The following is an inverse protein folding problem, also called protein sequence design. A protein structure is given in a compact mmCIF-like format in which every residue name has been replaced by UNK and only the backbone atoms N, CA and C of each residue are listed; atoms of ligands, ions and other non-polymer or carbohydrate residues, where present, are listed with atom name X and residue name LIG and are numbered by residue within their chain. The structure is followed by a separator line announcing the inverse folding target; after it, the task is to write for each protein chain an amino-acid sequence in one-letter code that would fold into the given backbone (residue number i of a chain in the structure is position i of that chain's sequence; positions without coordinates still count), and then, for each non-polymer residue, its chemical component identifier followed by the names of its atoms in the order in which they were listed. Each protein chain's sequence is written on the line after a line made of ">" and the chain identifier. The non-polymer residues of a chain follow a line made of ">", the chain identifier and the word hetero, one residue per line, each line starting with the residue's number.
data_IF_453126068018
#
_entry.id   IF_453126068018
#
_cell.length_a   1.000
_cell.length_b   1.000
_cell.length_c   1.000
_cell.angle_alpha   90.00
_cell.angle_beta   90.00
_cell.angle_gamma   90.00
#
_symmetry.space_group_name_H-M   'P 1'
#
loop_
_entity.id
_entity.type
_entity.pdbx_description
1 polymer ?
#
# COMPACT_ATOMS: atom_id res chain seq x y z
N UNK A 1 -19.88 -22.80 24.13
CA UNK A 1 -19.88 -21.64 22.76
C UNK A 1 -19.29 -20.48 22.67
N UNK A 2 -18.27 -20.56 22.05
CA UNK A 2 -18.04 -20.67 20.48
C UNK A 2 -16.63 -21.18 20.54
N UNK A 3 -16.09 -21.79 19.85
CA UNK A 3 -14.19 -22.24 19.55
C UNK A 3 -13.76 -21.13 18.95
N UNK A 4 -12.92 -19.92 19.37
CA UNK A 4 -12.24 -19.28 18.77
C UNK A 4 -11.34 -20.34 18.16
N UNK A 5 -12.01 -20.26 16.56
CA UNK A 5 -11.17 -20.44 15.54
C UNK A 5 -10.16 -19.54 15.08
N UNK A 6 -8.60 -20.47 15.27
CA UNK A 6 -7.61 -19.96 14.83
C UNK A 6 -7.56 -18.94 13.78
N UNK A 7 -7.35 -17.75 13.54
CA UNK A 7 -7.06 -16.37 12.89
C UNK A 7 -6.61 -17.24 11.78
N UNK A 8 -6.74 -16.93 10.56
CA UNK A 8 -6.53 -17.88 9.27
C UNK A 8 -4.68 -17.01 8.75
N UNK A 9 -3.82 -18.10 9.11
CA UNK A 9 -2.67 -17.25 9.01
C UNK A 9 -2.06 -16.31 7.73
N UNK A 10 -1.64 -15.05 8.07
CA UNK A 10 -1.28 -14.12 7.11
C UNK A 10 -0.24 -14.49 6.66
N UNK A 11 0.48 -15.97 6.96
CA UNK A 11 1.76 -16.23 5.87
C UNK A 11 1.20 -17.98 5.70
N UNK A 12 0.36 -17.98 5.64
CA UNK A 12 -0.08 -19.65 4.89
C UNK A 12 0.44 -19.64 3.61
N UNK A 13 1.43 -18.57 2.90
CA UNK A 13 1.87 -19.17 1.67
C UNK A 13 0.87 -18.87 0.52
N UNK A 14 0.00 -18.14 0.82
CA UNK A 14 -0.93 -18.05 -0.44
C UNK A 14 -0.88 -16.75 -0.71
N UNK A 15 -1.60 -16.20 -2.16
CA UNK A 15 -1.73 -14.96 -2.27
C UNK A 15 -3.28 -13.98 -1.88
N UNK A 16 -3.31 -12.98 -1.62
CA UNK A 16 -4.51 -12.54 -1.37
C UNK A 16 -4.79 -11.20 -2.11
N UNK A 17 -6.00 -10.64 -1.89
CA UNK A 17 -6.05 -9.37 -2.28
C UNK A 17 -6.53 -8.71 -0.89
N UNK A 18 -5.98 -7.28 -1.00
CA UNK A 18 -6.28 -6.48 0.49
C UNK A 18 -6.40 -4.76 0.08
N UNK A 19 -6.83 -4.41 0.97
CA UNK A 19 -6.57 -2.81 0.91
C UNK A 19 -5.96 -2.47 1.45
N UNK A 20 -5.16 -1.12 1.47
CA UNK A 20 -4.13 -0.42 2.31
C UNK A 20 -4.46 0.76 2.99
N UNK A 21 -4.89 1.02 4.03
CA UNK A 21 -5.02 2.01 5.19
C UNK A 21 -3.87 2.50 5.62
N UNK A 22 -3.93 4.22 5.97
CA UNK A 22 -3.05 4.62 7.01
C UNK A 22 -3.39 5.56 8.17
N UNK A 23 -2.79 5.14 9.12
CA UNK A 23 -3.39 6.06 10.29
C UNK A 23 -3.13 7.56 10.19
N UNK A 24 -4.11 8.40 10.31
CA UNK A 24 -4.08 9.83 10.25
C UNK A 24 -5.09 9.90 10.94
N UNK A 25 -4.82 10.86 12.45
CA UNK A 25 -5.49 11.69 12.87
C UNK A 25 -6.90 10.71 13.79
N UNK A 26 -5.71 9.64 14.33
CA UNK A 26 -6.98 8.57 15.30
C UNK A 26 -7.80 7.86 14.08
N UNK A 27 -8.05 8.38 12.66
CA UNK A 27 -8.72 7.24 11.72
C UNK A 27 -8.00 6.52 10.45
N UNK A 28 -8.52 5.74 10.36
CA UNK A 28 -7.55 5.41 9.00
C UNK A 28 -8.29 5.36 7.47
N UNK A 29 -7.09 5.60 6.80
CA UNK A 29 -7.35 6.65 5.47
C UNK A 29 -6.93 5.81 4.45
N UNK A 30 -7.86 5.82 3.23
CA UNK A 30 -7.41 4.50 2.31
C UNK A 30 -6.12 5.18 1.69
N UNK A 31 -5.36 4.01 0.91
CA UNK A 31 -4.20 4.15 0.45
C UNK A 31 -4.79 4.07 -1.16
N UNK A 32 -4.19 5.22 -2.18
CA UNK A 32 -4.90 4.91 -3.46
C UNK A 32 -3.63 5.39 -4.48
N UNK A 33 -4.15 5.07 -5.83
CA UNK A 33 -3.31 5.86 -6.95
C UNK A 33 -3.82 7.40 -6.75
N UNK A 34 -2.77 8.06 -7.30
CA UNK A 34 -2.88 9.69 -7.60
C UNK A 34 -3.39 9.89 -8.95
N UNK A 35 -5.07 10.20 -9.41
CA UNK A 35 -5.70 10.36 -10.50
C UNK A 35 -5.62 11.71 -10.43
N UNK A 36 -4.64 12.06 -11.54
CA UNK A 36 -4.46 13.59 -11.93
C UNK A 36 -5.70 13.84 -13.23
N UNK A 37 -7.39 14.24 -12.62
CA UNK A 37 -8.03 14.50 -13.54
C UNK A 37 -7.79 15.95 -14.36
N UNK A 38 -7.06 15.71 -15.68
CA UNK A 38 -6.74 17.16 -16.22
C UNK A 38 -8.35 17.60 -17.10
N UNK A 39 -9.43 18.10 -16.69
CA UNK A 39 -10.35 18.20 -17.64
C UNK A 39 -10.11 19.75 -18.07
N UNK A 40 -9.55 19.33 -19.22
CA UNK A 40 -9.33 20.01 -20.73
C UNK A 40 -10.93 20.07 -21.37
N UNK A 41 -11.22 21.36 -21.12
CA UNK A 41 -12.66 21.84 -21.89
C UNK A 41 -13.21 21.69 -23.49
N UNK A 42 -12.28 19.73 -23.53
CA UNK A 42 -12.52 19.72 -25.36
C UNK A 42 -12.70 18.21 -25.07
N UNK A 43 -13.58 17.82 -24.09
CA UNK A 43 -13.50 16.55 -24.70
C UNK A 43 -12.89 15.48 -24.49
N UNK A 44 -11.88 15.65 -24.14
CA UNK A 44 -10.59 14.63 -24.04
C UNK A 44 -10.14 14.57 -22.45
N UNK A 45 -10.70 13.75 -21.66
CA UNK A 45 -10.17 13.21 -19.95
C UNK A 45 -8.68 12.80 -20.39
N UNK A 46 -7.61 13.36 -20.28
CA UNK A 46 -5.98 12.70 -20.50
C UNK A 46 -5.67 12.50 -18.92
N UNK A 47 -6.22 11.09 -18.42
CA UNK A 47 -5.46 10.47 -17.47
C UNK A 47 -4.12 10.28 -17.41
N UNK A 48 -3.58 11.10 -16.51
CA UNK A 48 -1.98 11.27 -16.55
C UNK A 48 -1.79 10.49 -15.31
N UNK A 49 -1.92 9.27 -15.18
CA UNK A 49 -1.49 8.30 -13.88
C UNK A 49 -0.07 8.34 -13.96
N UNK A 50 0.89 9.27 -12.50
CA UNK A 50 1.96 9.04 -12.12
C UNK A 50 2.01 8.07 -11.77
N UNK A 51 1.59 6.51 -11.39
CA UNK A 51 1.57 5.46 -10.34
C UNK A 51 1.54 5.46 -9.07
N UNK A 52 1.68 7.11 -8.70
CA UNK A 52 1.85 7.44 -7.33
C UNK A 52 0.83 7.12 -6.35
N UNK A 53 1.26 6.49 -5.57
CA UNK A 53 0.22 6.50 -4.14
C UNK A 53 0.40 7.76 -3.48
N UNK A 54 -1.25 7.99 -2.90
CA UNK A 54 -1.95 9.33 -2.02
C UNK A 54 -2.59 8.43 -0.72
N UNK A 55 -2.74 9.16 0.02
CA UNK A 55 -3.45 9.14 1.42
C UNK A 55 -4.30 10.65 1.36
N UNK A 56 -6.14 10.49 1.35
CA UNK A 56 -6.18 11.82 1.55
C UNK A 56 -7.27 11.67 0.37
N UNK A 57 -8.23 12.66 0.76
CA UNK A 57 -9.53 12.93 -0.72
C UNK A 57 -10.70 11.96 -0.48
N UNK A 58 -11.22 12.19 -1.57
CA UNK A 58 -12.66 11.01 -1.35
C UNK A 58 -12.89 9.97 -2.54
N UNK A 59 -10.94 9.51 -2.82
CA UNK A 59 -10.91 8.62 -3.56
C UNK A 59 -11.01 6.93 -2.62
N UNK A 60 -11.47 6.08 -3.06
CA UNK A 60 -11.90 5.17 -2.61
C UNK A 60 -10.38 4.15 -2.31
N UNK A 61 -10.17 3.02 -1.00
CA UNK A 61 -9.08 2.21 -1.23
C UNK A 61 -8.82 1.48 -2.58
N UNK A 62 -7.27 1.59 -3.14
CA UNK A 62 -6.92 0.60 -4.18
C UNK A 62 -6.90 -0.97 -3.62
N UNK A 63 -7.10 -2.01 -4.57
CA UNK A 63 -7.27 -3.33 -4.00
C UNK A 63 -5.46 -3.76 -4.69
N UNK A 64 -5.02 -4.07 -4.07
CA UNK A 64 -3.53 -4.70 -4.03
C UNK A 64 -3.31 -6.45 -4.03
N UNK A 65 -2.52 -6.97 -4.77
CA UNK A 65 -2.03 -8.51 -4.67
C UNK A 65 -0.93 -8.41 -3.78
N UNK A 66 -1.48 -9.07 -2.84
CA UNK A 66 -0.27 -9.92 -2.09
C UNK A 66 0.31 -10.60 -2.06
N UNK A 67 1.14 -11.00 -2.89
CA UNK A 67 1.67 -12.56 -3.21
C UNK A 67 2.96 -13.11 -2.05
N UNK A 68 2.64 -13.83 -1.29
CA UNK A 68 3.52 -14.27 -0.53
C UNK A 68 5.00 -14.83 -0.77
N UNK A 69 6.09 -14.02 -0.07
CA UNK A 69 7.26 -14.20 -0.57
C UNK A 69 7.95 -15.19 0.18
N UNK A 70 7.84 -14.59 1.74
CA UNK A 70 8.84 -15.28 3.19
C UNK A 70 8.15 -14.55 4.06
N UNK A 71 8.65 -15.63 5.19
CA UNK A 71 8.57 -15.09 6.52
C UNK A 71 9.96 -14.38 7.21
N UNK A 72 10.24 -13.59 8.14
CA UNK A 72 11.22 -13.43 9.00
C UNK A 72 11.06 -13.33 10.18
N UNK A 73 12.28 -13.64 11.25
CA UNK A 73 11.45 -13.38 12.66
C UNK A 73 10.23 -13.01 13.50
N UNK A 74 10.18 -11.22 12.81
CA UNK A 74 9.31 -10.58 13.10
C UNK A 74 8.45 -9.68 12.21
N UNK A 75 8.21 -10.54 10.80
CA UNK A 75 8.18 -9.60 9.69
C UNK A 75 7.82 -10.75 8.48
N UNK A 76 6.64 -10.12 8.16
CA UNK A 76 6.21 -10.69 6.55
C UNK A 76 6.94 -10.18 5.68
N UNK A 77 7.07 -11.02 4.40
CA UNK A 77 7.35 -10.53 3.61
C UNK A 77 6.63 -10.68 2.22
N UNK A 78 5.98 -10.10 1.14
CA UNK A 78 5.33 -10.24 0.23
C UNK A 78 5.30 -9.08 -1.15
N UNK A 79 5.30 -9.64 -2.23
CA UNK A 79 5.29 -8.54 -3.68
C UNK A 79 4.17 -8.61 -3.83
N UNK A 80 3.91 -6.96 -3.80
CA UNK A 80 2.80 -6.61 -4.29
C UNK A 80 2.64 -5.55 -5.18
N UNK A 81 1.77 -5.80 -5.98
CA UNK A 81 0.97 -5.47 -7.31
C UNK A 81 -0.64 -5.06 -7.22
N UNK A 82 -0.65 -3.86 -8.33
CA UNK A 82 -2.07 -3.84 -8.35
C UNK A 82 -2.69 -5.21 -8.47
N UNK A 83 -4.08 -5.15 -7.94
CA UNK A 83 -5.14 -6.60 -8.21
C UNK A 83 -5.93 -6.38 -9.76
N UNK A 84 -6.04 -4.83 -10.25
CA UNK A 84 -6.51 -4.71 -11.60
C UNK A 84 -5.36 -5.32 -12.83
N UNK A 85 -4.42 -4.50 -12.55
CA UNK A 85 -3.01 -4.99 -13.62
C UNK A 85 -1.61 -5.22 -13.02
N UNK A 86 -1.96 -6.74 -13.21
CA UNK A 86 -0.35 -6.91 -11.91
C UNK A 86 1.31 -6.68 -12.56
N UNK A 87 0.93 -6.64 -13.66
CA UNK A 87 2.23 -6.01 -14.33
C UNK A 87 2.90 -4.75 -13.82
N UNK A 88 1.53 -3.91 -13.17
CA UNK A 88 2.31 -2.56 -12.43
C UNK A 88 2.16 -3.29 -10.71
N UNK A 89 3.74 -2.84 -10.31
CA UNK A 89 4.18 -3.69 -9.04
C UNK A 89 4.19 -2.64 -7.93
N UNK A 90 4.37 -2.41 -6.92
CA UNK A 90 4.66 -1.35 -5.63
C UNK A 90 5.88 -1.36 -5.95
N UNK A 91 6.69 -0.21 -5.81
CA UNK A 91 8.21 0.23 -6.19
C UNK A 91 8.11 1.48 -5.82
N UNK A 92 9.13 2.04 -5.71
CA UNK A 92 10.09 3.58 -5.54
C UNK A 92 9.97 3.82 -6.04
N UNK A 93 9.92 4.96 -7.14
CA UNK A 93 10.45 5.45 -8.54
C UNK A 93 11.93 6.18 -7.76
N UNK A 94 12.97 7.01 -8.72
CA UNK A 94 13.94 7.44 -8.74
C UNK A 94 13.75 8.97 -7.63
N UNK A 95 12.94 9.45 -7.45
CA UNK A 95 12.61 10.61 -6.36
C UNK A 95 12.25 10.26 -4.99
N UNK A 96 12.43 8.77 -4.78
CA UNK A 96 11.98 8.77 -3.45
C UNK A 96 10.09 8.09 -3.38
N UNK A 97 9.18 8.59 -3.90
CA UNK A 97 7.72 7.92 -3.98
C UNK A 97 7.27 6.46 -4.30
N UNK A 98 6.47 6.06 -3.59
CA UNK A 98 5.98 5.15 -3.72
C UNK A 98 4.83 4.80 -4.53
N UNK A 99 5.10 4.37 -5.88
CA UNK A 99 3.87 3.79 -6.30
C UNK A 99 3.96 2.22 -7.10
N UNK A 100 2.76 2.18 -8.30
CA UNK A 100 2.34 1.21 -9.11
C UNK A 100 2.80 1.64 -10.61
N UNK A 101 4.44 0.43 -10.70
CA UNK A 101 4.78 0.83 -11.20
C UNK A 101 5.07 -0.09 -11.98
N UNK A 102 5.29 0.06 -13.71
CA UNK A 102 5.47 -0.82 -14.85
C UNK A 102 6.96 -1.16 -14.85
N UNK A 103 7.20 -2.28 -15.22
CA UNK A 103 8.72 -2.76 -16.01
C UNK A 103 9.91 -2.53 -14.35
N UNK A 104 9.35 -2.26 -13.29
CA UNK A 104 10.41 -3.00 -11.70
C UNK A 104 11.33 -3.88 -12.13
N UNK A 105 12.88 -3.11 -12.41
CA UNK A 105 13.94 -4.27 -12.71
C UNK A 105 14.52 -4.95 -11.69
N UNK A 106 13.96 -5.18 -10.22
CA UNK A 106 14.06 -5.72 -9.27
C UNK A 106 13.08 -6.63 -8.85
N UNK A 107 12.49 -7.58 -7.98
CA UNK A 107 11.27 -8.18 -7.47
C UNK A 107 11.78 -7.13 -6.24
N UNK A 108 11.08 -6.00 -5.78
CA UNK A 108 11.25 -5.85 -4.11
C UNK A 108 10.38 -6.00 -3.47
N UNK A 109 10.66 -7.34 -2.58
CA UNK A 109 9.52 -7.55 -1.84
C UNK A 109 9.46 -6.63 -0.64
N UNK A 110 8.01 -6.35 -0.13
CA UNK A 110 7.90 -5.32 1.18
C UNK A 110 7.51 -6.01 2.27
N UNK A 111 8.31 -5.47 3.31
CA UNK A 111 8.06 -6.29 5.27
C UNK A 111 6.98 -5.46 5.53
N UNK A 112 5.36 -6.56 5.92
CA UNK A 112 5.16 -6.18 7.19
C UNK A 112 5.44 -6.45 8.63
N UNK A 113 5.68 -5.16 9.19
CA UNK A 113 5.92 -5.63 10.55
C UNK A 113 4.92 -5.83 11.61
N UNK A 114 4.29 -6.81 12.04
CA UNK A 114 2.85 -6.57 12.39
C UNK A 114 3.07 -6.04 13.89
N UNK A 115 2.21 -5.38 14.14
CA UNK A 115 1.69 -4.73 15.71
C UNK A 115 0.73 -5.28 16.54
N UNK A 116 -0.65 -6.21 15.93
CA UNK A 116 -0.99 -6.56 16.14
C UNK A 116 -2.28 -7.11 14.97
N UNK A 117 -2.64 -8.14 15.10
CA UNK A 117 -3.76 -8.70 14.00
C UNK A 117 -4.79 -9.79 14.39
N UNK A 118 -5.58 -10.04 13.43
CA UNK A 118 -6.75 -10.52 13.11
C UNK A 118 -6.83 -11.71 12.06
N UNK A 119 -8.46 -12.30 11.75
CA UNK A 119 -8.13 -13.23 10.63
C UNK A 119 -8.29 -12.27 9.37
N UNK A 120 -8.62 -11.14 9.73
CA UNK A 120 -9.33 -10.48 8.08
C UNK A 120 -8.40 -8.98 8.04
N UNK A 121 -7.59 -8.33 9.53
CA UNK A 121 -6.58 -7.50 9.48
C UNK A 121 -5.27 -7.65 9.78
N UNK A 122 -4.36 -6.80 9.66
CA UNK A 122 -3.07 -6.25 10.07
C UNK A 122 -2.42 -5.07 10.17
N UNK A 123 -2.56 -4.90 11.26
CA UNK A 123 -2.35 -3.50 11.59
C UNK A 123 -0.40 -3.59 12.39
N UNK A 124 0.27 -2.90 11.06
CA UNK A 124 1.67 -3.26 11.14
C UNK A 124 2.17 -1.75 11.07
N UNK A 125 3.77 -1.52 10.95
CA UNK A 125 4.40 -0.66 10.12
C UNK A 125 4.96 -1.14 8.79
N UNK A 126 4.68 -0.69 7.94
CA UNK A 126 5.12 -0.66 6.71
C UNK A 126 6.57 -0.45 6.17
N UNK A 127 7.17 -1.43 5.14
CA UNK A 127 8.53 -1.20 5.02
C UNK A 127 9.21 -1.56 3.68
N UNK A 128 10.05 -1.57 3.15
CA UNK A 128 10.96 -1.73 1.93
C UNK A 128 11.93 -3.18 2.20
N UNK A 129 12.36 -3.29 0.95
CA UNK A 129 13.23 -4.80 1.28
C UNK A 129 14.44 -4.30 1.86
N UNK A 130 14.67 -2.94 2.49
CA UNK A 130 16.35 -2.65 2.87
C UNK A 130 15.91 -2.57 4.19
N UNK A 131 14.45 -2.10 4.55
CA UNK A 131 13.72 -2.10 5.96
C UNK A 131 13.65 -0.70 6.10
N UNK A 132 13.62 -0.02 5.43
CA UNK A 132 13.33 1.84 5.16
C UNK A 132 11.68 1.62 5.53
N UNK A 133 11.14 2.74 6.79
CA UNK A 133 9.77 3.05 6.83
C UNK A 133 8.93 3.72 5.91
N UNK A 134 7.62 2.90 5.33
CA UNK A 134 6.91 3.91 4.70
C UNK A 134 6.57 4.85 5.26
N UNK A 135 6.75 6.42 4.96
CA UNK A 135 6.18 7.45 5.45
C UNK A 135 5.22 7.89 4.67
N UNK A 136 5.20 9.25 4.50
CA UNK A 136 4.30 10.16 4.63
C UNK A 136 5.17 11.62 3.94
N UNK A 137 4.80 12.55 2.88
CA UNK A 137 5.23 13.75 2.74
C UNK A 137 4.07 14.45 2.39
N UNK A 138 3.77 15.41 2.38
CA UNK A 138 2.77 16.82 2.30
C UNK A 138 3.14 16.98 0.56
N UNK A 139 1.84 16.75 -0.20
CA UNK A 139 1.70 17.28 -1.51
C UNK A 139 1.44 19.12 -1.30
N UNK A 140 1.82 19.54 -2.26
CA UNK A 140 2.56 21.17 -2.51
C UNK A 140 0.90 21.89 -2.34
N UNK A 141 0.03 21.09 -3.11
CA UNK A 141 -1.23 21.91 -3.40
C UNK A 141 -2.61 21.05 -2.90
N UNK A 142 -2.61 20.03 -2.29
CA UNK A 142 -3.56 19.25 -1.46
C UNK A 142 -3.27 19.39 0.19
N UNK A 143 -4.49 18.63 0.73
CA UNK A 143 -4.52 18.08 2.32
C UNK A 143 -4.06 16.46 1.86
N UNK A 144 -3.72 15.77 0.57
CA UNK A 144 -3.30 14.37 0.51
C UNK A 144 -1.83 14.59 0.51
N UNK A 145 -1.44 13.18 1.25
CA UNK A 145 -0.12 13.00 1.60
C UNK A 145 0.40 11.96 0.41
N UNK A 146 1.66 12.19 -0.42
CA UNK A 146 2.54 11.09 -0.96
C UNK A 146 2.88 9.87 0.21
N UNK A 147 3.24 8.94 -0.35
CA UNK A 147 3.69 7.96 0.36
C UNK A 147 5.37 7.60 -0.19
N UNK A 148 6.22 7.31 0.31
CA UNK A 148 7.90 7.65 0.52
C UNK A 148 8.50 6.65 1.22
N UNK A 149 9.86 6.25 0.93
CA UNK A 149 10.52 5.71 2.04
C UNK A 149 11.82 6.25 2.42
N UNK A 150 11.95 7.61 1.81
CA UNK A 150 12.64 8.23 2.11
C UNK A 150 12.29 9.66 3.33
N UNK A 151 12.90 10.93 3.37
CA UNK A 151 12.38 11.88 4.40
C UNK A 151 10.94 12.00 4.57
N UNK A 152 10.09 11.65 5.79
CA UNK A 152 8.68 11.84 5.76
C UNK A 152 8.50 11.85 7.35
N UNK A 153 7.27 11.73 7.35
CA UNK A 153 6.34 11.24 9.07
C UNK A 153 5.93 9.68 8.69
N UNK A 154 6.59 8.75 10.15
CA UNK A 154 5.95 7.87 10.05
C UNK A 154 4.82 7.06 10.51
N UNK A 155 4.37 6.32 9.82
CA UNK A 155 2.63 6.09 10.58
C UNK A 155 2.34 4.18 10.73
N UNK A 156 1.05 4.38 11.28
CA UNK A 156 0.75 2.78 11.39
C UNK A 156 0.15 2.40 10.25
N UNK A 157 0.09 1.14 9.43
CA UNK A 157 -0.87 0.81 8.58
C UNK A 157 -1.56 0.03 8.73
N UNK A 158 -2.66 -0.49 7.96
CA UNK A 158 -3.74 -1.26 8.33
C UNK A 158 -3.86 -2.25 6.76
N UNK A 159 -4.30 -3.71 6.76
CA UNK A 159 -4.01 -4.43 5.77
C UNK A 159 -5.44 -4.57 6.09
N UNK A 160 -6.07 -4.66 5.23
CA UNK A 160 -7.46 -5.48 5.23
C UNK A 160 -7.43 -6.23 4.15
N UNK A 161 -7.99 -7.15 4.32
CA UNK A 161 -8.36 -8.43 3.42
C UNK A 161 -9.51 -8.52 2.65
N UNK A 162 -9.46 -8.20 0.91
CA UNK A 162 -10.66 -7.78 0.28
C UNK A 162 -11.18 -9.66 0.19
N UNK A 163 -12.32 -9.34 0.01
CA UNK A 163 -13.49 -10.61 0.45
C UNK A 163 -13.38 -11.14 -1.20
#
# INVERSE_FOLDING_TARGET
>A
MSADQPAKPWADGRSFLATIHLRKNGRWAPVHIHENHYDFSFDVNVRNDTGWLQVGGDEQAEVFLFRYHSKGPNRLHFLISSAINSARQLATDSSGHLGLYTNTSAANFWKLQPLTWSSDQVRCRFRDNLGHQVKTVASDKSSSLYLTTGAGETHEYLIVRAI
#
